data_IF_843179950731
#
_entry.id   IF_843179950731
#
_cell.length_a   1.000
_cell.length_b   1.000
_cell.length_c   1.000
_cell.angle_alpha   90.00
_cell.angle_beta   90.00
_cell.angle_gamma   90.00
#
_symmetry.space_group_name_H-M   'P 1'
#
loop_
_entity.id
_entity.type
_entity.pdbx_description
1 polymer ?
#
# COMPACT_ATOMS: atom_id res chain seq x y z
N UNK A 1 8.07 -8.75 0.62
CA UNK A 1 8.50 -9.87 0.10
C UNK A 1 9.37 -9.92 -1.74
N UNK A 2 10.02 -10.19 -2.07
CA UNK A 2 10.64 -10.03 -3.10
C UNK A 2 9.82 -10.40 -4.26
N UNK A 3 10.07 -10.05 -5.13
CA UNK A 3 9.60 -9.93 -6.70
C UNK A 3 9.83 -10.79 -7.67
N UNK A 4 10.84 -11.52 -7.09
CA UNK A 4 11.54 -12.71 -7.87
C UNK A 4 11.35 -14.37 -6.95
N UNK A 5 10.23 -14.17 -6.10
CA UNK A 5 10.11 -15.67 -5.27
C UNK A 5 8.41 -15.53 -4.84
N UNK A 6 8.20 -16.84 -4.89
CA UNK A 6 6.67 -16.57 -4.18
C UNK A 6 5.93 -15.45 -4.19
N UNK A 7 4.93 -14.93 -3.29
CA UNK A 7 3.41 -14.45 -3.52
C UNK A 7 3.88 -13.00 -3.45
N UNK A 8 4.00 -11.75 -4.04
CA UNK A 8 4.01 -10.33 -4.31
C UNK A 8 3.34 -9.33 -3.40
N UNK A 9 3.64 -8.52 -3.15
CA UNK A 9 3.07 -7.32 -2.66
C UNK A 9 3.55 -6.79 -2.95
N UNK A 10 2.90 -5.21 -3.49
CA UNK A 10 3.64 -3.98 -3.70
C UNK A 10 2.47 -2.61 -3.80
N UNK A 11 2.59 -1.48 -3.30
CA UNK A 11 2.15 -0.09 -3.84
C UNK A 11 2.97 0.32 -4.87
N UNK A 12 2.61 0.89 -5.83
CA UNK A 12 2.89 1.55 -6.73
C UNK A 12 3.45 3.40 -6.82
N UNK A 13 4.48 3.98 -6.81
CA UNK A 13 5.02 5.03 -6.99
C UNK A 13 4.98 5.41 -8.64
N UNK A 14 4.80 6.51 -8.67
CA UNK A 14 5.27 7.00 -10.10
C UNK A 14 6.42 7.98 -9.51
N UNK A 15 7.44 7.85 -11.18
CA UNK A 15 8.96 8.41 -10.56
C UNK A 15 8.23 10.31 -11.74
N UNK A 16 8.76 11.08 -11.09
CA UNK A 16 8.51 12.12 -11.51
C UNK A 16 9.77 13.21 -11.63
N UNK A 17 10.15 13.52 -12.97
CA UNK A 17 11.41 14.10 -12.84
C UNK A 17 12.11 13.18 -14.39
N UNK A 18 13.13 13.61 -14.91
CA UNK A 18 13.79 12.77 -15.62
C UNK A 18 14.84 11.78 -15.28
N UNK A 19 14.43 10.87 -15.85
CA UNK A 19 15.33 9.29 -14.92
C UNK A 19 15.39 8.60 -15.98
N UNK A 20 16.58 7.73 -16.05
CA UNK A 20 17.00 6.52 -16.66
C UNK A 20 16.35 5.94 -17.35
N UNK A 21 15.81 5.40 -18.33
CA UNK A 21 14.99 4.79 -19.57
C UNK A 21 15.13 3.13 -19.57
N UNK A 22 16.86 2.53 -19.29
CA UNK A 22 17.06 1.67 -19.08
C UNK A 22 18.24 1.57 -18.16
N UNK A 23 18.69 -0.25 -17.65
CA UNK A 23 19.59 -0.39 -16.96
C UNK A 23 20.98 -0.20 -17.38
N UNK A 24 21.87 1.09 -17.49
CA UNK A 24 22.61 0.88 -18.09
C UNK A 24 24.24 1.44 -16.92
N UNK A 25 25.53 1.94 -17.38
CA UNK A 25 26.52 2.02 -16.66
C UNK A 25 26.06 3.47 -15.66
N UNK A 26 25.76 4.12 -16.44
CA UNK A 26 25.05 5.54 -15.54
C UNK A 26 24.15 5.50 -14.30
N UNK A 27 22.83 4.47 -14.68
CA UNK A 27 22.55 4.20 -13.80
C UNK A 27 22.87 3.12 -12.45
N UNK A 28 23.45 2.40 -13.11
CA UNK A 28 24.83 1.42 -12.24
C UNK A 28 25.69 1.83 -10.99
N UNK A 29 25.96 3.17 -11.85
CA UNK A 29 27.23 3.95 -11.65
C UNK A 29 26.23 4.81 -9.97
N UNK A 30 25.23 5.24 -10.01
CA UNK A 30 24.24 5.97 -9.45
C UNK A 30 24.01 5.19 -7.91
N UNK A 31 23.54 3.55 -8.57
CA UNK A 31 23.34 2.68 -7.59
C UNK A 31 24.29 2.27 -6.20
N UNK A 32 25.89 2.24 -7.28
CA UNK A 32 26.81 1.89 -6.87
C UNK A 32 26.94 3.18 -5.64
N UNK A 33 27.07 4.55 -5.96
CA UNK A 33 27.74 5.49 -5.14
C UNK A 33 26.23 5.38 -3.93
N UNK A 34 25.15 5.34 -4.18
CA UNK A 34 24.33 5.29 -3.06
C UNK A 34 23.71 3.89 -2.52
N UNK A 35 24.69 2.88 -2.46
CA UNK A 35 25.04 1.64 -2.20
C UNK A 35 24.56 1.64 -0.32
N UNK A 36 23.83 0.99 0.69
CA UNK A 36 24.19 0.56 1.34
C UNK A 36 25.68 0.41 2.24
N UNK A 37 25.96 1.63 3.22
CA UNK A 37 26.64 1.28 3.57
C UNK A 37 26.62 1.58 5.15
N UNK A 38 27.16 0.61 5.94
CA UNK A 38 26.65 0.54 7.34
C UNK A 38 27.82 1.42 8.58
N UNK A 39 27.09 2.32 9.29
CA UNK A 39 27.59 3.19 9.69
C UNK A 39 27.31 3.12 11.47
N UNK A 40 28.09 3.74 12.01
CA UNK A 40 27.48 3.60 13.72
C UNK A 40 26.13 4.78 13.72
N UNK A 41 25.43 4.25 14.15
CA UNK A 41 24.09 4.81 14.97
C UNK A 41 24.60 6.37 14.65
N UNK A 42 23.98 7.54 14.74
CA UNK A 42 24.15 8.88 15.08
C UNK A 42 23.43 9.62 16.48
N UNK A 43 21.99 8.41 16.77
CA UNK A 43 21.49 8.39 17.91
C UNK A 43 20.54 7.56 17.80
N UNK A 44 19.52 7.87 19.16
CA UNK A 44 18.92 7.14 19.04
C UNK A 44 17.20 7.42 18.17
N UNK A 45 16.96 5.89 18.13
CA UNK A 45 15.62 5.89 16.86
C UNK A 45 16.71 6.63 15.56
N UNK A 46 17.33 6.51 15.33
CA UNK A 46 18.38 6.35 13.97
C UNK A 46 17.96 5.75 12.89
N UNK A 47 18.14 5.96 11.44
CA UNK A 47 17.47 5.22 10.45
C UNK A 47 18.44 5.99 9.37
N UNK A 48 19.34 4.28 9.29
CA UNK A 48 20.31 4.55 7.87
C UNK A 48 19.68 3.46 6.71
N UNK A 49 19.68 3.76 5.66
CA UNK A 49 19.36 3.73 4.13
C UNK A 49 20.24 3.71 2.92
N UNK A 50 20.43 2.66 1.91
CA UNK A 50 20.96 2.61 0.94
C UNK A 50 20.50 1.58 -0.24
N UNK A 51 21.13 1.54 -1.23
CA UNK A 51 21.15 0.54 -2.55
C UNK A 51 21.61 -0.96 -2.29
N UNK A 52 20.81 -2.00 -1.85
CA UNK A 52 21.35 -3.41 -2.25
C UNK A 52 20.98 -4.01 -3.14
N UNK A 53 21.34 -4.73 -3.83
CA UNK A 53 21.01 -5.53 -4.90
C UNK A 53 20.19 -6.39 -4.97
N UNK A 54 19.37 -7.31 -5.20
CA UNK A 54 18.41 -8.15 -4.98
C UNK A 54 18.81 -9.46 -4.51
N UNK A 55 19.79 -9.93 -4.54
CA UNK A 55 20.37 -11.47 -3.70
C UNK A 55 20.24 -11.39 -2.70
N UNK A 56 20.86 -10.62 -1.99
CA UNK A 56 20.76 -10.49 -0.28
C UNK A 56 21.34 -9.01 0.20
N UNK A 57 20.64 -8.76 1.26
CA UNK A 57 20.73 -7.23 2.27
C UNK A 57 22.11 -7.02 2.48
N UNK A 58 23.52 -7.57 1.97
CA UNK A 58 24.66 -7.20 1.97
C UNK A 58 25.58 -7.16 0.65
N UNK A 59 24.77 -7.75 -0.51
CA UNK A 59 25.09 -7.24 -1.72
C UNK A 59 25.29 -5.92 -2.37
N UNK A 60 26.25 -5.62 -1.96
CA UNK A 60 26.24 -4.28 -2.47
C UNK A 60 26.66 -3.68 -3.79
N UNK A 61 27.32 -5.03 -4.39
CA UNK A 61 28.19 -4.89 -6.07
C UNK A 61 26.22 -5.04 -7.08
N UNK A 62 26.67 -3.35 -7.48
CA UNK A 62 25.53 -3.60 -8.68
C UNK A 62 26.29 -3.95 -9.69
N UNK A 63 26.02 -4.68 -10.94
CA UNK A 63 26.04 -5.12 -11.98
C UNK A 63 24.79 -5.37 -13.04
N UNK A 64 24.91 -5.45 -14.59
CA UNK A 64 23.92 -5.37 -15.18
C UNK A 64 23.31 -6.83 -14.82
N UNK A 65 24.09 -8.12 -15.13
CA UNK A 65 23.30 -9.75 -14.63
C UNK A 65 22.59 -9.49 -12.87
N UNK A 66 23.02 -8.51 -12.38
CA UNK A 66 22.11 -8.96 -10.81
C UNK A 66 20.79 -7.68 -10.97
N UNK A 67 21.07 -6.66 -11.48
CA UNK A 67 19.70 -5.40 -12.07
C UNK A 67 18.91 -5.55 -12.93
N UNK A 68 19.40 -5.48 -14.39
CA UNK A 68 18.89 -5.00 -15.36
C UNK A 68 18.07 -6.81 -16.34
N UNK A 69 16.76 -6.53 -16.31
CA UNK A 69 15.99 -7.43 -16.81
C UNK A 69 15.09 -6.76 -17.88
N UNK A 70 14.37 -7.95 -18.68
CA UNK A 70 13.70 -7.45 -19.80
C UNK A 70 14.25 -6.92 -21.27
N UNK A 71 13.76 -6.99 -22.25
CA UNK A 71 14.51 -6.78 -23.54
C UNK A 71 15.07 -4.88 -23.57
N UNK A 72 16.00 -4.69 -23.49
CA UNK A 72 16.87 -3.41 -23.64
C UNK A 72 17.23 -3.12 -22.18
N UNK A 73 16.93 -4.09 -21.11
CA UNK A 73 16.90 -3.86 -19.98
C UNK A 73 16.15 -3.03 -19.14
N UNK A 74 14.95 -2.82 -19.70
CA UNK A 74 13.90 -1.79 -18.92
C UNK A 74 13.09 -1.77 -17.85
N UNK A 75 13.90 -3.04 -17.22
CA UNK A 75 13.36 -3.01 -15.73
C UNK A 75 14.79 -3.32 -14.81
N UNK A 76 14.74 -2.52 -13.65
CA UNK A 76 15.01 -2.98 -12.55
C UNK A 76 14.76 -3.40 -11.27
N UNK A 77 15.38 -4.88 -10.95
CA UNK A 77 15.50 -5.12 -9.71
C UNK A 77 16.54 -4.67 -9.02
N UNK A 78 16.33 -4.09 -7.94
CA UNK A 78 17.21 -3.86 -6.77
C UNK A 78 16.24 -3.92 -5.27
N UNK A 79 16.86 -3.18 -4.33
CA UNK A 79 16.62 -3.23 -2.83
C UNK A 79 16.81 -2.02 -2.42
N UNK A 80 15.93 -1.80 -0.94
CA UNK A 80 16.44 -0.85 -0.09
C UNK A 80 16.63 -1.21 1.07
N UNK A 81 18.22 -1.46 1.18
CA UNK A 81 17.86 -2.07 3.17
C UNK A 81 17.96 -0.19 3.71
N UNK A 82 16.97 -1.05 4.88
CA UNK A 82 16.50 -0.20 5.86
C UNK A 82 16.81 -0.57 7.29
N UNK A 83 17.80 -0.38 7.89
CA UNK A 83 18.32 -0.23 9.40
C UNK A 83 17.63 1.03 10.41
N UNK A 84 16.91 0.13 11.56
CA UNK A 84 16.23 1.51 12.35
C UNK A 84 17.29 0.97 13.43
N UNK A 85 17.71 1.86 14.46
CA UNK A 85 18.18 1.18 15.63
C UNK A 85 17.03 1.61 17.09
N UNK A 86 16.70 0.96 16.95
CA UNK A 86 15.56 1.63 18.26
C UNK A 86 15.43 0.00 19.44
N UNK A 87 15.86 0.58 20.92
CA UNK A 87 15.72 -0.23 21.59
C UNK A 87 14.00 -0.67 22.29
N UNK A 88 13.99 -1.83 22.38
CA UNK A 88 12.37 -2.19 22.66
C UNK A 88 12.14 -1.62 23.94
N UNK A 89 10.47 -1.38 24.09
CA UNK A 89 10.42 -0.52 25.26
C UNK A 89 10.55 -1.31 26.84
N UNK A 90 10.37 -2.77 26.36
CA UNK A 90 10.03 -3.48 27.42
C UNK A 90 12.23 -3.58 27.82
N UNK A 91 12.65 -3.53 27.15
CA UNK A 91 14.15 -3.56 27.56
C UNK A 91 14.69 -2.01 28.15
N UNK A 92 14.26 -1.22 28.12
CA UNK A 92 14.13 -0.06 28.23
C UNK A 92 13.30 0.14 29.77
N UNK A 93 12.48 -0.76 30.23
CA UNK A 93 11.98 -0.68 31.15
C UNK A 93 12.44 -1.77 32.04
N UNK A 94 13.08 -2.43 31.58
CA UNK A 94 14.03 -4.17 32.52
C UNK A 94 15.51 -3.21 32.89
N UNK A 95 16.04 -2.36 32.05
CA UNK A 95 17.41 -0.96 32.63
C UNK A 95 16.87 -0.58 33.82
N UNK A 96 15.79 0.15 33.68
CA UNK A 96 15.33 1.06 34.47
C UNK A 96 15.37 0.05 36.55
N UNK A 97 14.26 -1.22 36.00
CA UNK A 97 14.26 -1.91 36.84
C UNK A 97 15.48 -2.05 37.74
N UNK A 98 16.56 -3.27 36.93
CA UNK A 98 17.05 -2.94 37.43
C UNK A 98 18.39 -2.18 38.28
N UNK A 99 18.23 -1.51 37.54
CA UNK A 99 18.94 -0.29 38.08
C UNK A 99 18.38 0.43 39.85
N UNK A 100 17.11 0.15 39.40
CA UNK A 100 16.20 1.05 40.92
C UNK A 100 16.56 -0.05 41.52
N UNK A 101 16.16 -1.22 41.47
CA UNK A 101 16.82 -2.45 42.39
C UNK A 101 18.07 -2.48 43.18
N UNK A 102 19.42 -2.25 42.39
CA UNK A 102 20.97 -2.01 42.46
C UNK A 102 20.60 -0.77 43.26
N UNK A 103 20.04 -0.09 43.55
CA UNK A 103 20.23 1.58 44.29
C UNK A 103 19.50 1.32 45.14
N UNK A 104 18.16 0.43 45.27
CA UNK A 104 17.88 0.52 46.97
C UNK A 104 18.33 -0.46 47.67
N UNK A 105 19.49 -1.40 47.09
CA UNK A 105 19.88 -2.24 47.32
C UNK A 105 21.14 -1.39 49.08
N UNK A 106 20.31 -2.54 50.32
CA UNK A 106 21.17 -1.81 51.51
C UNK A 106 20.39 -0.54 52.05
N UNK A 107 18.96 0.10 51.84
CA UNK A 107 18.29 1.13 52.37
C UNK A 107 17.50 0.21 53.08
N UNK A 108 17.07 0.43 54.46
CA UNK A 108 15.95 0.06 55.55
C UNK A 108 14.83 -0.66 54.83
N UNK A 109 14.30 0.22 54.35
CA UNK A 109 12.99 0.07 53.57
C UNK A 109 12.59 -0.37 52.72
N UNK A 110 13.51 -1.01 51.72
CA UNK A 110 14.10 -2.08 50.40
C UNK A 110 13.55 -1.60 49.04
N UNK A 111 13.09 0.44 49.20
CA UNK A 111 12.82 1.25 47.99
C UNK A 111 14.23 1.88 47.72
N UNK A 112 14.27 1.92 46.53
CA UNK A 112 15.37 3.46 46.36
C UNK A 112 14.57 4.66 46.54
N UNK A 113 15.16 5.36 46.99
CA UNK A 113 14.56 7.13 47.35
C UNK A 113 15.02 8.03 45.96
N UNK A 114 13.81 8.99 46.54
CA UNK A 114 13.25 9.66 44.99
C UNK A 114 14.75 10.34 44.51
N UNK A 115 15.84 10.53 45.18
CA UNK A 115 17.32 10.44 44.53
C UNK A 115 17.54 9.56 43.46
N UNK A 116 17.73 8.41 44.55
CA UNK A 116 18.68 7.27 43.46
C UNK A 116 17.65 6.40 42.75
N UNK A 117 16.48 6.93 42.36
CA UNK A 117 15.34 6.72 41.54
C UNK A 117 16.07 7.77 40.17
N UNK A 118 16.31 8.85 40.21
CA UNK A 118 16.29 9.64 39.52
C UNK A 118 17.84 9.22 38.85
N UNK A 119 18.81 8.77 39.69
CA UNK A 119 20.65 8.15 39.41
C UNK A 119 20.14 7.44 38.78
N UNK A 120 19.28 6.10 39.30
CA UNK A 120 19.14 4.95 38.34
C UNK A 120 18.70 4.82 36.87
N UNK A 121 17.40 6.08 37.15
CA UNK A 121 17.36 6.48 35.48
C UNK A 121 18.37 6.93 34.50
N UNK A 122 18.88 7.85 34.76
CA UNK A 122 19.95 8.56 34.34
C UNK A 122 21.41 7.29 33.84
N UNK A 123 21.46 6.13 35.00
CA UNK A 123 22.32 5.43 34.18
C UNK A 123 21.68 4.44 32.87
N UNK A 124 19.91 3.91 33.90
CA UNK A 124 19.69 3.28 32.36
C UNK A 124 19.49 3.88 30.95
N UNK A 125 19.64 5.30 31.44
CA UNK A 125 19.71 6.04 29.86
C UNK A 125 20.99 5.51 29.25
N UNK A 126 22.08 5.94 30.10
CA UNK A 126 23.34 5.70 29.60
C UNK A 126 23.50 4.31 29.06
N UNK A 127 23.15 3.20 29.50
CA UNK A 127 23.16 1.76 28.87
C UNK A 127 22.64 2.03 27.57
N UNK A 128 21.48 2.74 27.84
CA UNK A 128 20.70 2.21 26.54
C UNK A 128 20.96 3.39 25.03
N UNK A 129 22.02 4.33 25.69
CA UNK A 129 22.66 5.15 24.41
C UNK A 129 23.94 4.24 24.64
N UNK A 130 25.08 3.26 25.18
CA UNK A 130 25.80 2.63 24.90
C UNK A 130 25.66 1.30 23.64
N UNK A 131 24.08 0.82 24.71
CA UNK A 131 23.80 -0.68 23.53
C UNK A 131 23.60 -0.14 22.25
N UNK A 132 23.11 1.00 22.04
CA UNK A 132 22.56 1.92 20.60
C UNK A 132 24.15 2.05 19.95
N UNK A 133 24.99 2.82 20.33
CA UNK A 133 25.75 3.21 19.81
C UNK A 133 26.50 2.09 19.44
N UNK A 134 26.59 0.17 20.01
CA UNK A 134 27.02 -0.55 19.53
C UNK A 134 26.00 -1.44 18.78
N UNK A 135 24.96 -0.78 17.94
CA UNK A 135 23.88 -1.57 16.97
C UNK A 135 24.11 -2.60 17.57
N UNK A 136 23.45 -3.23 19.11
CA UNK A 136 22.75 -4.68 19.56
C UNK A 136 21.00 -3.94 19.47
N UNK A 137 20.63 -3.27 19.03
CA UNK A 137 18.90 -2.94 18.71
C UNK A 137 18.99 -2.83 17.18
N UNK A 138 19.73 -3.10 16.31
CA UNK A 138 19.23 -2.72 15.26
C UNK A 138 18.39 -3.52 14.14
N UNK A 139 17.31 -3.52 14.25
CA UNK A 139 16.60 -4.02 13.16
C UNK A 139 16.61 -3.76 11.10
N UNK A 140 17.13 -4.55 10.54
CA UNK A 140 17.60 -4.57 8.94
C UNK A 140 16.32 -4.67 8.55
N UNK A 141 15.64 -4.40 7.65
CA UNK A 141 14.90 -5.01 6.52
C UNK A 141 15.18 -4.46 5.18
N UNK A 142 15.48 -5.23 4.04
CA UNK A 142 15.23 -4.85 2.55
C UNK A 142 13.43 -4.34 2.13
N UNK A 143 13.46 -3.64 1.54
CA UNK A 143 12.12 -3.39 0.36
C UNK A 143 12.72 -3.71 -0.53
N UNK A 144 12.04 -4.44 -1.43
CA UNK A 144 12.24 -4.91 -2.31
C UNK A 144 11.64 -4.21 -3.95
N UNK A 145 12.26 -3.47 -5.14
CA UNK A 145 11.86 -2.26 -5.70
C UNK A 145 12.08 -3.28 -6.90
N UNK A 146 10.64 -3.34 -7.59
CA UNK A 146 10.73 -3.39 -9.34
C UNK A 146 10.86 -2.20 -9.71
N UNK A 147 11.68 -1.52 -10.54
CA UNK A 147 11.40 -0.52 -11.85
C UNK A 147 11.28 -0.32 -12.87
N UNK A 148 9.65 -0.03 -13.21
CA UNK A 148 9.90 0.12 -14.64
C UNK A 148 10.55 1.72 -15.24
N UNK A 149 11.70 1.26 -15.97
CA UNK A 149 11.92 2.52 -16.40
C UNK A 149 11.19 3.44 -17.60
N UNK A 150 11.11 2.90 -18.80
CA UNK A 150 9.99 3.56 -19.97
C UNK A 150 8.67 3.76 -19.16
N UNK A 151 8.06 3.47 -18.37
CA UNK A 151 7.07 3.82 -17.91
C UNK A 151 7.01 4.66 -16.50
N UNK A 152 8.22 5.23 -16.02
CA UNK A 152 8.56 5.69 -14.76
C UNK A 152 7.74 5.29 -13.79
N UNK A 153 7.50 4.40 -13.54
CA UNK A 153 6.75 3.36 -12.23
C UNK A 153 7.69 2.43 -11.17
N UNK A 154 7.68 2.65 -9.88
CA UNK A 154 8.20 1.89 -9.06
C UNK A 154 7.30 0.86 -8.79
N UNK A 155 7.47 -0.13 -8.61
CA UNK A 155 6.65 -1.22 -8.14
C UNK A 155 7.28 -1.62 -6.45
N UNK A 156 6.74 -1.53 -5.65
CA UNK A 156 7.86 -0.98 -4.00
C UNK A 156 6.98 -1.90 -2.96
N UNK A 157 7.92 -2.93 -2.61
CA UNK A 157 7.34 -3.81 -1.48
C UNK A 157 7.19 -3.15 -0.26
N UNK A 158 7.71 -1.96 0.46
CA UNK A 158 6.89 -1.09 1.36
C UNK A 158 5.82 -0.31 1.04
N UNK A 159 4.51 -0.35 1.11
CA UNK A 159 3.07 0.00 0.97
C UNK A 159 2.93 1.53 2.11
N UNK A 160 3.60 2.00 3.34
CA UNK A 160 3.66 2.93 3.91
C UNK A 160 4.65 3.25 5.17
N UNK A 161 5.06 3.73 5.76
CA UNK A 161 5.39 4.02 6.60
C UNK A 161 7.17 4.21 6.46
N UNK A 162 8.18 4.40 7.61
CA UNK A 162 9.44 4.60 7.17
C UNK A 162 10.03 3.62 6.17
N UNK A 163 9.89 2.49 6.04
CA UNK A 163 10.55 2.05 5.05
C UNK A 163 9.99 2.77 3.60
N UNK A 164 8.73 3.04 3.25
CA UNK A 164 8.84 3.54 2.06
C UNK A 164 9.03 5.31 2.62
N UNK A 165 9.04 5.69 3.09
CA UNK A 165 9.78 7.33 3.65
C UNK A 165 11.44 6.54 2.99
N UNK A 166 11.53 6.30 3.38
CA UNK A 166 12.97 6.01 3.05
C UNK A 166 13.87 5.68 1.56
N UNK A 167 12.66 4.69 1.42
CA UNK A 167 12.96 4.96 -0.59
C UNK A 167 12.34 5.97 -1.05
N UNK A 168 11.53 6.78 -1.30
CA UNK A 168 11.35 8.37 -1.63
C UNK A 168 12.59 9.04 -0.98
N UNK A 169 13.11 9.14 0.19
CA UNK A 169 13.83 10.12 0.32
C UNK A 169 15.79 9.81 -0.62
N UNK A 170 15.38 8.20 -0.51
CA UNK A 170 16.74 7.70 -1.17
C UNK A 170 16.74 8.18 -2.42
N UNK A 171 15.73 7.90 -3.39
CA UNK A 171 15.59 7.80 -5.02
C UNK A 171 15.94 9.88 -5.11
N UNK A 172 14.99 10.43 -4.54
CA UNK A 172 15.38 12.11 -4.18
C UNK A 172 16.66 12.57 -4.57
N UNK A 173 17.45 11.60 -3.41
CA UNK A 173 18.85 12.33 -3.26
C UNK A 173 19.86 11.25 -4.19
N UNK A 174 19.59 10.33 -4.99
CA UNK A 174 20.11 9.41 -5.76
C UNK A 174 20.40 9.92 -7.30
N UNK A 175 19.02 9.74 -7.50
CA UNK A 175 18.32 10.24 -9.12
C UNK A 175 17.47 11.72 -9.01
N UNK A 176 17.38 12.35 -7.92
CA UNK A 176 16.92 13.72 -8.37
C UNK A 176 15.26 13.48 -8.33
N UNK A 177 14.83 12.41 -8.30
CA UNK A 177 13.15 11.76 -8.52
C UNK A 177 12.29 12.29 -7.29
N UNK A 178 11.12 12.52 -7.80
CA UNK A 178 10.17 12.57 -6.71
C UNK A 178 9.21 11.46 -6.94
N UNK A 179 8.95 11.22 -5.83
CA UNK A 179 8.45 9.88 -6.09
C UNK A 179 6.86 10.04 -5.07
N UNK A 180 5.99 10.01 -5.86
CA UNK A 180 4.58 9.66 -5.81
C UNK A 180 3.56 8.39 -5.34
N UNK A 181 3.17 8.29 -4.09
CA UNK A 181 2.34 6.97 -4.53
C UNK A 181 0.95 7.55 -5.11
N UNK A 182 1.15 6.20 -6.07
CA UNK A 182 -0.07 5.93 -6.95
C UNK A 182 -1.22 5.28 -6.32
N UNK A 183 -1.78 6.45 -5.27
CA UNK A 183 -3.52 5.59 -4.70
C UNK A 183 -4.73 5.81 -5.96
N UNK A 184 -5.70 5.15 -5.30
CA UNK A 184 -6.85 5.60 -6.02
C UNK A 184 -7.31 6.84 -6.74
N UNK A 185 -7.09 7.55 -5.52
CA UNK A 185 -7.40 9.27 -5.85
C UNK A 185 -6.26 9.83 -6.68
N UNK A 186 -5.43 9.73 -6.17
CA UNK A 186 -3.60 10.29 -6.65
C UNK A 186 -3.49 9.68 -8.16
N UNK A 187 -4.09 8.56 -8.61
CA UNK A 187 -3.91 7.82 -10.01
C UNK A 187 -4.71 8.81 -11.09
N UNK A 188 -6.56 9.29 -10.22
CA UNK A 188 -7.02 9.91 -11.21
C UNK A 188 -6.45 11.36 -11.04
N UNK A 189 -6.06 12.05 -10.06
CA UNK A 189 -5.50 13.09 -10.44
C UNK A 189 -4.44 13.65 -11.14
N UNK A 190 -3.61 12.51 -11.49
CA UNK A 190 -2.82 12.41 -12.60
C UNK A 190 -3.17 12.51 -14.44
N UNK A 191 -4.73 11.24 -14.53
CA UNK A 191 -5.47 11.32 -15.92
C UNK A 191 -6.25 12.82 -15.90
N UNK A 192 -6.84 13.35 -14.86
CA UNK A 192 -7.49 14.22 -14.78
C UNK A 192 -6.58 15.59 -15.44
N UNK A 193 -5.64 15.47 -14.70
CA UNK A 193 -4.80 16.87 -15.04
C UNK A 193 -3.89 16.73 -16.15
N UNK A 194 -3.65 15.14 -16.82
CA UNK A 194 -3.16 15.15 -18.22
C UNK A 194 -3.95 15.34 -19.22
N UNK A 195 -5.31 15.86 -19.17
CA UNK A 195 -6.09 15.69 -19.76
C UNK A 195 -7.20 17.00 -19.92
N UNK A 196 -6.30 17.84 -18.92
CA UNK A 196 -6.94 19.09 -18.60
C UNK A 196 -8.12 19.66 -18.03
N UNK A 197 -8.46 18.81 -17.36
CA UNK A 197 -10.03 18.61 -16.54
C UNK A 197 -9.59 18.95 -14.93
N UNK A 198 -8.70 19.64 -14.62
CA UNK A 198 -8.17 20.19 -13.13
C UNK A 198 -9.50 20.10 -12.31
N UNK A 199 -10.27 21.38 -12.73
CA UNK A 199 -11.77 21.22 -12.22
C UNK A 199 -12.56 20.26 -11.80
N UNK A 200 -12.76 19.44 -13.02
CA UNK A 200 -13.56 18.16 -12.56
C UNK A 200 -12.96 17.45 -11.50
N UNK A 201 -11.53 16.92 -11.24
CA UNK A 201 -10.95 16.10 -9.95
C UNK A 201 -11.41 17.04 -8.71
N UNK A 202 -11.04 18.38 -8.75
CA UNK A 202 -11.66 19.25 -7.12
C UNK A 202 -12.88 19.16 -7.02
N UNK A 203 -14.05 18.76 -8.11
CA UNK A 203 -15.44 18.94 -7.93
C UNK A 203 -16.17 16.97 -7.61
N UNK A 204 -14.70 16.47 -7.59
CA UNK A 204 -14.98 14.80 -7.45
C UNK A 204 -15.82 14.77 -5.88
N UNK A 205 -17.16 14.87 -5.72
CA UNK A 205 -17.10 14.18 -4.23
C UNK A 205 -17.53 12.94 -4.27
N UNK A 206 -17.97 11.76 -2.94
CA UNK A 206 -18.29 10.80 -2.97
C UNK A 206 -19.61 10.56 -3.17
N UNK A 207 -20.31 9.44 -4.14
CA UNK A 207 -21.54 9.14 -4.63
C UNK A 207 -22.46 8.30 -3.36
N UNK A 208 -23.68 8.84 -3.17
CA UNK A 208 -24.35 8.55 -2.14
C UNK A 208 -25.26 6.86 -2.92
N UNK A 209 -24.97 5.56 -2.41
CA UNK A 209 -25.27 4.30 -2.49
C UNK A 209 -26.45 3.78 -1.71
N UNK A 210 -26.46 4.81 -0.50
CA UNK A 210 -27.63 4.34 0.74
C UNK A 210 -28.16 5.59 1.22
N UNK A 211 -29.09 5.57 2.30
CA UNK A 211 -29.27 6.98 3.13
C UNK A 211 -28.54 6.66 4.25
N UNK A 212 -27.99 8.06 5.17
CA UNK A 212 -27.33 7.40 6.22
C UNK A 212 -28.68 6.29 7.05
N UNK A 213 -27.96 4.93 7.51
CA UNK A 213 -28.37 4.34 8.56
C UNK A 213 -28.78 5.02 9.82
N UNK A 214 -30.24 4.44 9.81
CA UNK A 214 -30.69 5.07 11.07
C UNK A 214 -30.19 4.44 12.49
N UNK A 215 -29.53 3.27 12.39
CA UNK A 215 -28.56 2.77 13.39
C UNK A 215 -27.52 4.06 14.42
N UNK A 216 -27.04 4.73 13.47
CA UNK A 216 -26.77 6.00 13.94
C UNK A 216 -27.51 7.14 14.78
N UNK A 217 -26.89 7.39 15.86
CA UNK A 217 -27.76 8.25 16.84
C UNK A 217 -28.30 9.15 16.18
N UNK A 218 -29.92 10.15 16.57
CA UNK A 218 -30.06 11.33 16.22
C UNK A 218 -29.20 12.33 15.66
N UNK A 219 -28.34 12.53 16.68
CA UNK A 219 -27.27 13.72 17.09
C UNK A 219 -25.93 13.21 16.17
N UNK A 220 -25.55 11.56 16.02
CA UNK A 220 -24.76 11.46 15.00
C UNK A 220 -24.64 11.69 13.56
N UNK A 221 -26.24 11.53 13.15
CA UNK A 221 -26.14 11.86 11.93
C UNK A 221 -26.45 13.18 11.57
N UNK A 222 -26.91 14.32 12.41
CA UNK A 222 -26.97 15.69 12.44
C UNK A 222 -25.22 16.10 12.41
N UNK A 223 -24.68 15.71 12.71
CA UNK A 223 -22.87 15.58 12.28
C UNK A 223 -22.57 14.93 11.43
N UNK A 224 -23.34 14.05 10.62
CA UNK A 224 -22.71 13.56 9.73
C UNK A 224 -23.04 14.17 8.29
N UNK A 225 -22.21 15.22 7.90
CA UNK A 225 -21.89 16.25 6.85
C UNK A 225 -20.32 17.05 7.00
N UNK A 226 -19.30 16.75 6.79
CA UNK A 226 -18.05 18.32 6.86
C UNK A 226 -17.18 16.87 6.96
N UNK A 227 -16.11 17.44 6.14
CA UNK A 227 -15.64 18.30 5.59
C UNK A 227 -15.59 18.84 3.78
N UNK A 228 -16.25 18.29 2.81
CA UNK A 228 -16.23 18.12 1.35
C UNK A 228 -17.83 17.48 1.20
N UNK A 229 -18.82 17.82 2.11
CA UNK A 229 -20.01 17.18 0.73
C UNK A 229 -21.19 17.94 1.64
N UNK A 230 -21.90 18.15 0.70
CA UNK A 230 -23.65 19.15 1.00
C UNK A 230 -24.03 18.23 1.47
N UNK A 231 -25.21 18.01 2.32
CA UNK A 231 -26.60 17.33 2.46
C UNK A 231 -26.55 16.42 1.78
N UNK A 232 -26.52 14.92 2.07
CA UNK A 232 -26.59 13.57 1.72
C UNK A 232 -25.43 13.18 0.77
N UNK A 233 -24.39 13.42 1.27
CA UNK A 233 -23.44 13.46 0.50
C UNK A 233 -22.42 12.60 1.88
N UNK A 234 -21.94 11.20 1.39
CA UNK A 234 -21.22 10.36 2.62
C UNK A 234 -19.50 10.98 3.23
N UNK A 235 -19.58 11.10 4.40
CA UNK A 235 -18.22 11.28 4.89
C UNK A 235 -17.19 10.70 4.46
N UNK A 236 -17.41 9.87 4.52
CA UNK A 236 -16.24 8.58 3.88
C UNK A 236 -15.04 8.78 5.18
N UNK A 237 -15.22 8.46 6.19
CA UNK A 237 -14.18 9.00 7.17
C UNK A 237 -12.98 8.21 7.31
N UNK A 238 -12.11 7.34 6.75
CA UNK A 238 -11.20 6.91 6.64
C UNK A 238 -10.28 7.95 5.07
N UNK A 239 -10.87 8.20 4.63
CA UNK A 239 -9.48 9.45 3.58
C UNK A 239 -9.30 10.21 4.29
N UNK A 240 -9.51 11.18 5.31
CA UNK A 240 -8.81 11.66 6.56
C UNK A 240 -7.50 11.42 6.47
N UNK A 241 -7.27 10.40 6.61
CA UNK A 241 -6.10 9.69 6.81
C UNK A 241 -5.09 9.09 5.41
N UNK A 242 -5.81 9.60 3.80
CA UNK A 242 -5.30 8.93 3.05
C UNK A 242 -4.38 9.65 2.35
N UNK A 243 -3.76 9.14 1.44
CA UNK A 243 -3.21 9.61 0.91
C UNK A 243 -3.23 10.90 0.19
N UNK A 244 -4.86 11.05 -0.82
CA UNK A 244 -5.18 11.28 -1.49
C UNK A 244 -6.89 11.48 -1.16
N UNK A 245 -7.34 12.75 -0.38
CA UNK A 245 -8.93 13.05 -0.64
C UNK A 245 -9.71 12.37 -1.50
N UNK A 246 -9.73 12.13 -2.45
CA UNK A 246 -10.13 11.47 -3.51
C UNK A 246 -10.03 9.60 -3.53
N UNK A 247 -9.33 9.40 -2.56
CA UNK A 247 -8.81 7.83 -2.14
C UNK A 247 -10.00 7.38 -2.38
N UNK A 248 -11.44 7.65 -2.48
CA UNK A 248 -12.45 7.31 -2.29
C UNK A 248 -13.20 6.38 -3.12
N UNK A 249 -12.43 7.09 -4.56
CA UNK A 249 -12.94 6.40 -5.82
C UNK A 249 -12.18 5.11 -6.05
N UNK A 250 -11.21 4.80 -5.37
CA UNK A 250 -11.02 3.29 -4.69
C UNK A 250 -12.08 2.05 -4.28
N UNK A 251 -12.58 3.02 -3.20
CA UNK A 251 -14.16 2.19 -2.90
C UNK A 251 -15.30 2.23 -3.62
N UNK A 252 -15.30 3.10 -4.49
CA UNK A 252 -16.56 3.18 -5.59
C UNK A 252 -16.10 2.22 -6.75
N UNK A 253 -15.03 2.42 -6.80
CA UNK A 253 -14.31 1.40 -7.96
C UNK A 253 -15.00 -0.20 -7.56
N UNK A 254 -14.21 -0.19 -6.51
CA UNK A 254 -14.35 -1.79 -5.62
C UNK A 254 -15.77 -2.12 -5.71
N UNK A 255 -17.26 -1.10 -4.96
CA UNK A 255 -18.26 -1.60 -5.48
C UNK A 255 -18.92 -1.74 -6.72
N UNK A 256 -18.65 -1.01 -7.15
CA UNK A 256 -18.73 -0.78 -9.31
C UNK A 256 -18.46 -2.37 -9.41
N UNK A 257 -17.34 -3.06 -9.35
CA UNK A 257 -16.72 -4.13 -9.76
C UNK A 257 -17.45 -5.30 -9.48
N UNK A 258 -18.12 -5.27 -8.00
CA UNK A 258 -18.71 -6.04 -7.53
C UNK A 258 -20.00 -5.97 -8.32
N UNK A 259 -20.65 -4.91 -8.04
CA UNK A 259 -22.33 -4.87 -8.80
C UNK A 259 -22.06 -5.70 -10.29
N UNK A 260 -21.24 -5.25 -10.84
CA UNK A 260 -20.44 -5.18 -12.41
C UNK A 260 -20.83 -6.66 -12.63
N UNK A 261 -19.75 -7.66 -11.92
CA UNK A 261 -19.35 -9.28 -11.80
C UNK A 261 -20.90 -9.45 -11.65
N UNK A 262 -21.35 -9.19 -10.50
CA UNK A 262 -22.83 -9.51 -10.63
C UNK A 262 -23.83 -9.88 -11.50
N UNK A 263 -23.84 -8.73 -12.08
CA UNK A 263 -25.06 -8.28 -12.74
C UNK A 263 -25.25 -8.37 -14.03
N UNK A 264 -23.60 -8.33 -14.76
CA UNK A 264 -23.33 -8.20 -16.30
C UNK A 264 -22.31 -9.28 -16.31
N UNK A 265 -22.13 -10.21 -15.31
CA UNK A 265 -20.83 -11.34 -15.63
C UNK A 265 -19.85 -11.31 -15.47
N UNK A 266 -18.59 -11.85 -15.65
CA UNK A 266 -17.60 -11.37 -15.05
C UNK A 266 -16.53 -10.83 -15.82
N UNK A 267 -17.03 -10.56 -17.32
CA UNK A 267 -16.12 -9.80 -18.46
C UNK A 267 -16.37 -8.38 -18.48
N UNK A 268 -15.09 -7.58 -18.40
CA UNK A 268 -14.96 -5.96 -18.23
C UNK A 268 -14.20 -5.73 -19.46
N UNK A 269 -15.00 -5.29 -20.63
CA UNK A 269 -14.24 -4.48 -21.48
C UNK A 269 -13.44 -3.15 -21.28
N UNK A 270 -12.11 -3.49 -21.29
CA UNK A 270 -10.72 -3.12 -21.14
C UNK A 270 -10.21 -2.55 -22.31
N UNK A 271 -9.36 -1.28 -22.09
CA UNK A 271 -8.35 -0.95 -23.12
C UNK A 271 -7.49 -2.15 -23.11
N UNK A 272 -7.01 -3.37 -22.62
CA UNK A 272 -6.36 -4.24 -22.71
C UNK A 272 -6.80 -5.40 -22.64
N UNK A 273 -8.20 -5.54 -23.81
CA UNK A 273 -9.33 -6.22 -24.61
C UNK A 273 -10.30 -7.03 -23.40
N UNK A 274 -10.81 -7.98 -23.60
CA UNK A 274 -11.77 -8.63 -22.19
C UNK A 274 -10.67 -8.81 -21.33
N UNK A 275 -11.15 -8.48 -20.02
CA UNK A 275 -10.50 -8.97 -18.61
C UNK A 275 -11.73 -9.09 -17.70
N UNK A 276 -11.90 -10.58 -17.43
CA UNK A 276 -12.01 -11.54 -16.05
C UNK A 276 -12.18 -10.76 -15.18
N UNK A 277 -12.64 -10.12 -14.18
CA UNK A 277 -12.75 -10.38 -12.70
C UNK A 277 -13.85 -11.26 -12.26
N UNK A 278 -13.10 -11.62 -10.96
CA UNK A 278 -13.93 -12.36 -9.89
C UNK A 278 -13.52 -12.14 -8.69
N UNK A 279 -14.68 -11.76 -7.34
CA UNK A 279 -14.14 -11.20 -6.27
C UNK A 279 -14.19 -12.18 -5.09
N UNK A 280 -13.34 -13.02 -4.70
CA UNK A 280 -13.36 -13.88 -4.00
C UNK A 280 -12.65 -13.51 -2.58
N UNK A 281 -12.53 -14.55 -1.78
CA UNK A 281 -11.52 -15.34 -0.76
C UNK A 281 -11.73 -13.99 0.75
N UNK A 282 -11.53 -12.89 0.08
CA UNK A 282 -11.46 -11.31 0.98
C UNK A 282 -12.82 -10.70 1.28
N UNK A 283 -13.42 -10.05 2.16
CA UNK A 283 -14.24 -8.85 1.49
C UNK A 283 -13.81 -7.85 3.28
N UNK A 284 -13.35 -6.83 2.82
CA UNK A 284 -13.99 -5.63 4.43
C UNK A 284 -14.04 -4.77 4.02
N UNK A 285 -15.41 -4.37 4.76
CA UNK A 285 -16.55 -2.93 4.81
C UNK A 285 -16.23 -2.48 5.72
N UNK A 286 -16.53 -1.13 5.49
CA UNK A 286 -16.48 0.32 6.50
C UNK A 286 -17.64 1.02 6.41
N UNK A 287 -18.51 1.53 7.41
CA UNK A 287 -19.41 2.66 7.10
C UNK A 287 -19.17 4.36 6.39
N UNK A 288 -19.36 4.22 5.61
CA UNK A 288 -19.33 5.40 4.21
C UNK A 288 -19.91 6.34 5.07
N UNK A 289 -21.02 6.45 5.92
CA UNK A 289 -21.39 7.19 6.86
C UNK A 289 -20.76 7.40 7.90
N UNK A 290 -19.52 6.95 8.42
CA UNK A 290 -19.18 6.81 10.05
C UNK A 290 -20.12 5.80 11.38
N UNK A 291 -21.44 5.71 10.63
CA UNK A 291 -22.61 5.25 11.63
C UNK A 291 -22.20 3.62 11.97
N UNK A 292 -22.53 2.66 11.18
CA UNK A 292 -22.49 0.97 11.77
C UNK A 292 -21.14 0.76 11.82
N UNK A 293 -19.77 0.99 11.33
CA UNK A 293 -18.98 0.06 12.12
C UNK A 293 -18.44 -0.61 10.39
N UNK A 294 -17.42 -2.02 11.45
CA UNK A 294 -17.07 -2.30 9.95
C UNK A 294 -17.23 -3.70 9.84
N UNK A 295 -17.07 -4.69 9.07
CA UNK A 295 -17.34 -5.86 8.85
C UNK A 295 -16.24 -6.63 7.81
N UNK A 296 -16.13 -7.60 8.12
CA UNK A 296 -15.12 -8.72 7.48
C UNK A 296 -15.61 -9.95 7.24
N UNK A 297 -15.52 -10.35 5.73
CA UNK A 297 -15.92 -11.24 5.39
C UNK A 297 -14.43 -12.18 4.94
N UNK A 298 -14.71 -13.65 5.24
CA UNK A 298 -13.44 -14.47 5.31
C UNK A 298 -14.15 -16.08 4.30
N UNK A 299 -13.53 -16.39 3.13
CA UNK A 299 -13.93 -17.71 2.85
C UNK A 299 -13.96 -17.71 1.09
N UNK A 300 -14.84 -18.66 0.78
CA UNK A 300 -15.23 -18.87 -0.93
C UNK A 300 -16.50 -17.82 -1.29
N UNK A 301 -16.88 -17.27 -2.14
CA UNK A 301 -17.31 -16.02 -2.27
C UNK A 301 -18.23 -15.35 -1.37
N UNK A 302 -17.20 -14.64 -0.45
CA UNK A 302 -17.58 -13.78 0.40
C UNK A 302 -18.96 -12.45 0.04
N UNK A 303 -18.80 -11.80 -1.07
CA UNK A 303 -19.67 -11.44 -1.80
C UNK A 303 -21.30 -11.77 -1.60
N UNK A 304 -21.28 -13.31 -2.10
CA UNK A 304 -22.81 -14.04 -1.98
C UNK A 304 -23.41 -14.13 -0.72
N UNK A 305 -22.57 -14.05 0.46
CA UNK A 305 -23.18 -13.71 1.95
C UNK A 305 -24.22 -13.17 2.23
N UNK A 306 -25.04 -13.48 2.80
CA UNK A 306 -26.06 -12.40 3.45
C UNK A 306 -25.69 -11.47 4.35
N UNK A 307 -24.49 -11.82 4.86
CA UNK A 307 -24.21 -11.03 5.84
C UNK A 307 -23.46 -9.58 4.89
N UNK A 308 -23.22 -10.17 3.60
CA UNK A 308 -22.34 -8.87 3.02
C UNK A 308 -23.40 -8.07 2.40
N UNK A 309 -24.60 -8.56 1.99
CA UNK A 309 -25.74 -7.94 1.53
C UNK A 309 -26.56 -6.88 2.69
N UNK A 310 -26.62 -7.42 4.21
CA UNK A 310 -26.91 -6.29 4.91
C UNK A 310 -25.75 -5.78 5.52
N UNK A 311 -24.68 -5.42 5.09
CA UNK A 311 -23.15 -4.95 5.44
C UNK A 311 -23.61 -3.47 4.27
N UNK A 312 -23.30 -3.94 3.17
CA UNK A 312 -24.33 -3.03 1.97
C UNK A 312 -25.38 -2.19 2.40
N UNK A 313 -26.35 -3.33 2.80
CA UNK A 313 -27.72 -1.62 3.30
C UNK A 313 -27.04 -0.83 4.61
N UNK A 314 -26.64 -1.18 4.90
CA UNK A 314 -26.17 -0.61 6.48
C UNK A 314 -24.84 0.35 6.10
N UNK A 315 -25.00 0.75 4.86
CA UNK A 315 -23.95 1.97 4.30
C UNK A 315 -22.38 1.53 4.10
N UNK A 316 -21.77 0.32 4.71
CA UNK A 316 -20.87 -0.08 4.44
C UNK A 316 -19.85 -0.83 3.05
N UNK A 317 -19.00 0.06 2.57
CA UNK A 317 -18.63 0.31 1.53
C UNK A 317 -17.20 -0.57 1.42
N UNK A 318 -16.64 -1.22 0.17
CA UNK A 318 -15.37 -1.62 0.27
C UNK A 318 -14.21 -1.75 0.08
N UNK A 319 -13.36 -1.65 1.24
CA UNK A 319 -12.21 -1.13 1.78
C UNK A 319 -10.89 -2.14 0.95
N UNK A 320 -11.73 -3.66 1.31
CA UNK A 320 -10.53 -4.48 0.41
C UNK A 320 -11.48 -5.69 0.06
N UNK A 321 -10.48 -6.25 -1.18
CA UNK A 321 -11.21 -7.04 -1.97
C UNK A 321 -10.11 -7.98 -2.41
N UNK A 322 -10.58 -9.56 -2.16
CA UNK A 322 -9.93 -10.80 -2.66
C UNK A 322 -10.75 -10.70 -3.97
N UNK A 323 -9.06 -10.87 -5.23
CA UNK A 323 -9.77 -10.86 -6.95
C UNK A 323 -9.13 -11.90 -7.30
N UNK A 324 -9.92 -11.95 -8.57
CA UNK A 324 -9.20 -13.12 -9.40
C UNK A 324 -9.32 -12.19 -10.42
N UNK A 325 -8.19 -12.04 -11.09
CA UNK A 325 -8.05 -11.26 -12.62
C UNK A 325 -7.76 -12.32 -13.90
N UNK A 326 -8.23 -12.24 -14.76
CA UNK A 326 -8.02 -12.88 -16.05
C UNK A 326 -8.19 -12.18 -17.06
N UNK A 327 -7.22 -11.86 -18.13
CA UNK A 327 -7.29 -11.82 -19.07
C UNK A 327 -7.03 -13.42 -20.03
N UNK A 328 -6.74 -12.87 -21.88
CA UNK A 328 -6.87 -14.36 -22.47
C UNK A 328 -5.40 -15.23 -22.41
N UNK A 329 -3.78 -14.71 -21.71
CA UNK A 329 -3.34 -15.43 -21.57
C UNK A 329 -2.86 -15.93 -20.17
N UNK A 330 -3.47 -14.82 -19.07
CA UNK A 330 -2.70 -15.52 -17.67
C UNK A 330 -3.93 -14.99 -16.67
N UNK A 331 -3.52 -15.45 -15.21
CA UNK A 331 -4.50 -15.07 -14.26
C UNK A 331 -3.99 -15.22 -12.99
N UNK A 332 -4.03 -14.35 -12.60
CA UNK A 332 -3.65 -13.68 -10.95
C UNK A 332 -4.97 -13.56 -9.92
N UNK A 333 -4.28 -14.09 -8.54
CA UNK A 333 -4.97 -14.25 -7.81
C UNK A 333 -4.12 -13.26 -6.50
N UNK A 334 -5.32 -11.88 -5.28
CA UNK A 334 -4.20 -11.42 -4.80
C UNK A 334 -5.46 -10.42 -4.08
N UNK A 335 -5.02 -9.55 -3.46
CA UNK A 335 -6.17 -8.93 -2.59
C UNK A 335 -5.95 -7.63 -2.75
N UNK A 336 -6.96 -6.81 -3.09
CA UNK A 336 -6.34 -5.19 -3.21
C UNK A 336 -7.17 -4.64 -1.95
N UNK A 337 -6.32 -3.45 -1.33
CA UNK A 337 -6.82 -2.42 -0.66
C UNK A 337 -7.17 -1.45 -1.28
N UNK A 338 -8.14 -1.19 -1.76
CA UNK A 338 -9.18 -0.30 -2.94
C UNK A 338 -8.73 0.84 -2.34
N UNK A 339 -9.02 1.91 -1.62
CA UNK A 339 -8.26 3.19 -1.35
C UNK A 339 -7.09 3.41 -1.81
N UNK A 340 -5.98 2.94 -0.82
CA UNK A 340 -4.30 2.97 -1.13
C UNK A 340 -3.99 2.27 -2.74
N UNK A 341 -4.57 1.83 -3.72
CA UNK A 341 -4.69 1.13 -4.28
C UNK A 341 -3.26 -0.39 -4.59
N UNK A 342 -3.47 -0.78 -3.42
CA UNK A 342 -2.28 -1.98 -3.20
C UNK A 342 -2.40 -3.13 -3.07
N UNK A 343 -1.77 -3.18 -3.53
CA UNK A 343 -1.78 -5.34 -3.84
C UNK A 343 -1.02 -6.09 -3.15
N UNK A 344 -1.59 -6.90 -2.53
CA UNK A 344 -1.20 -8.10 -1.47
C UNK A 344 -1.53 -9.36 -1.87
N UNK A 345 -0.51 -9.87 -1.34
CA UNK A 345 -0.16 -10.90 -1.47
C UNK A 345 -0.96 -12.47 -3.05
N UNK A 346 -0.23 -11.24 -4.28
CA UNK A 346 -0.85 -11.72 -5.44
C UNK A 346 0.13 -13.14 -5.68
N UNK A 347 -0.67 -14.33 -6.13
CA UNK A 347 -0.32 -15.15 -6.50
C UNK A 347 0.12 -14.77 -8.33
N UNK A 348 1.25 -14.89 -8.73
CA UNK A 348 1.60 -14.72 -10.23
C UNK A 348 1.62 -16.55 -10.94
N UNK A 349 1.03 -16.24 -12.16
CA UNK A 349 0.58 -17.29 -12.84
C UNK A 349 2.29 -18.61 -12.92
N UNK A 350 2.25 -19.24 -13.34
CA UNK A 350 3.73 -20.35 -13.13
C UNK A 350 4.52 -20.38 -14.58
N UNK A 351 5.59 -20.53 -14.14
CA UNK A 351 6.50 -19.84 -15.38
C UNK A 351 6.99 -21.38 -15.84
N UNK A 352 6.31 -22.04 -16.84
CA UNK A 352 6.54 -23.54 -17.82
C UNK A 352 7.97 -23.38 -18.74
N UNK A 353 8.07 -22.40 -19.10
CA UNK A 353 8.86 -22.30 -20.33
C UNK A 353 10.22 -22.25 -20.03
N UNK A 354 10.67 -21.37 -18.31
CA UNK A 354 12.12 -20.90 -18.64
C UNK A 354 12.96 -21.87 -18.52
N UNK A 355 13.60 -21.70 -19.30
CA UNK A 355 15.44 -22.47 -18.97
C UNK A 355 16.40 -22.20 -18.26
N UNK A 356 16.27 -21.24 -17.54
CA UNK A 356 17.24 -20.90 -16.84
C UNK A 356 16.74 -20.11 -15.43
N UNK A 357 17.35 -20.08 -14.48
CA UNK A 357 16.68 -19.42 -13.38
C UNK A 357 16.34 -17.97 -13.41
N UNK A 358 17.58 -17.42 -14.27
CA UNK A 358 17.32 -15.56 -14.78
C UNK A 358 16.10 -15.19 -15.47
N UNK A 359 15.62 -16.43 -16.25
CA UNK A 359 14.36 -16.08 -17.22
C UNK A 359 13.15 -16.70 -16.39
N UNK A 360 13.12 -17.39 -15.16
CA UNK A 360 12.12 -17.32 -13.88
C UNK A 360 11.96 -16.12 -13.85
N UNK A 361 12.95 -15.67 -13.73
CA UNK A 361 12.89 -14.14 -12.50
C UNK A 361 12.11 -13.48 -13.84
N UNK A 362 12.98 -12.98 -14.78
CA UNK A 362 12.55 -11.94 -15.84
C UNK A 362 10.65 -12.38 -16.11
N UNK A 363 10.52 -13.54 -16.40
CA UNK A 363 8.95 -13.82 -16.33
C UNK A 363 7.87 -13.21 -15.49
N UNK A 364 8.59 -13.36 -14.51
CA UNK A 364 7.88 -13.36 -13.19
C UNK A 364 7.88 -11.26 -12.88
N UNK A 365 8.88 -10.77 -13.37
CA UNK A 365 9.20 -9.25 -13.07
C UNK A 365 7.75 -8.80 -14.16
N UNK A 366 8.00 -10.24 -15.40
CA UNK A 366 6.72 -9.01 -16.40
C UNK A 366 6.07 -8.87 -16.12
N UNK A 367 4.97 -10.67 -15.27
CA UNK A 367 3.94 -10.40 -14.68
C UNK A 367 3.24 -9.49 -13.77
N UNK A 368 4.53 -9.34 -13.26
CA UNK A 368 4.60 -7.73 -11.96
C UNK A 368 4.18 -6.92 -12.49
N UNK A 369 4.30 -6.26 -13.34
CA UNK A 369 4.24 -5.08 -14.75
C UNK A 369 2.89 -5.78 -14.87
N UNK A 370 2.57 -6.02 -15.53
CA UNK A 370 1.25 -7.20 -16.73
C UNK A 370 0.38 -7.08 -15.60
N UNK A 371 0.40 -7.35 -14.68
CA UNK A 371 -0.99 -7.32 -13.21
C UNK A 371 -0.94 -5.81 -13.10
N UNK A 372 0.28 -4.81 -12.93
CA UNK A 372 -0.19 -3.74 -12.88
C UNK A 372 -0.61 -2.84 -13.97
N UNK A 373 -0.79 -3.53 -15.09
CA UNK A 373 -1.33 -2.81 -16.33
C UNK A 373 -2.62 -3.23 -16.46
N UNK A 374 -2.94 -4.84 -15.80
CA UNK A 374 -4.34 -4.73 -16.47
C UNK A 374 -5.34 -4.44 -14.71
N UNK A 375 -4.45 -4.02 -13.71
CA UNK A 375 -5.60 -3.53 -13.05
C UNK A 375 -5.87 -1.91 -13.30
N UNK A 376 -4.82 -1.32 -13.82
CA UNK A 376 -5.13 -0.01 -14.47
C UNK A 376 -6.42 0.02 -15.40
N UNK A 377 -6.04 -1.19 -16.56
CA UNK A 377 -7.04 -1.06 -17.50
C UNK A 377 -8.56 -1.13 -16.94
N UNK A 378 -8.73 -2.08 -15.71
CA UNK A 378 -10.22 -2.08 -15.34
C UNK A 378 -10.54 -1.22 -14.04
N UNK A 379 -9.40 -0.68 -13.63
CA UNK A 379 -9.87 0.81 -12.80
C UNK A 379 -10.03 1.83 -13.87
N UNK A 380 -9.76 2.49 -15.86
CA UNK A 380 -10.10 2.94 -16.22
C UNK A 380 -11.42 2.78 -16.64
N UNK A 381 -11.88 1.38 -17.12
CA UNK A 381 -12.69 1.03 -17.63
C UNK A 381 -14.27 1.30 -16.36
N UNK A 382 -14.05 1.38 -15.15
CA UNK A 382 -14.73 2.21 -14.03
C UNK A 382 -14.43 3.74 -14.22
N UNK A 383 -13.20 4.44 -14.47
CA UNK A 383 -13.47 5.86 -14.69
C UNK A 383 -13.98 6.35 -15.73
N UNK A 384 -14.40 5.78 -16.53
CA UNK A 384 -15.20 6.28 -17.91
C UNK A 384 -16.39 5.91 -17.48
N UNK A 385 -17.05 5.30 -17.19
CA UNK A 385 -17.90 5.02 -16.15
C UNK A 385 -18.39 6.58 -15.31
N UNK A 386 -17.73 6.59 -14.32
CA UNK A 386 -17.38 7.62 -12.96
C UNK A 386 -17.34 8.60 -13.49
N UNK A 387 -16.81 9.23 -14.31
CA UNK A 387 -16.53 10.41 -14.83
C UNK A 387 -17.47 10.72 -16.61
N UNK A 388 -18.27 9.63 -16.98
CA UNK A 388 -19.23 10.26 -17.66
C UNK A 388 -20.04 10.38 -17.25
N UNK A 389 -21.15 11.41 -18.34
CA UNK A 389 -22.76 11.48 -18.49
C UNK A 389 -23.86 10.04 -17.45
N UNK A 390 -23.10 9.13 -17.94
CA UNK A 390 -23.97 7.73 -17.52
C UNK A 390 -23.86 7.34 -15.70
N UNK A 391 -23.01 8.03 -15.35
CA UNK A 391 -23.09 7.41 -13.74
C UNK A 391 -24.19 7.73 -12.87
N UNK A 392 -25.22 8.42 -13.51
CA UNK A 392 -26.42 8.68 -12.14
C UNK A 392 -27.03 7.50 -12.20
N UNK A 393 -27.54 7.13 -13.63
CA UNK A 393 -28.26 6.03 -14.01
C UNK A 393 -27.46 4.58 -13.54
N UNK A 394 -26.18 4.15 -13.53
CA UNK A 394 -25.83 2.94 -12.63
C UNK A 394 -25.98 3.66 -11.54
N UNK A 395 -25.21 4.58 -11.09
CA UNK A 395 -25.76 4.77 -9.31
C UNK A 395 -27.28 4.37 -9.25
N UNK A 396 -28.01 4.47 -9.83
CA UNK A 396 -29.43 4.19 -9.08
C UNK A 396 -29.76 2.97 -9.33
N UNK A 397 -29.24 2.19 -10.39
CA UNK A 397 -29.19 0.86 -10.27
C UNK A 397 -28.12 0.53 -9.50
N UNK A 398 -26.91 0.75 -9.11
CA UNK A 398 -26.59 -0.42 -7.81
C UNK A 398 -26.90 0.34 -6.44
N UNK A 399 -28.38 1.43 -6.41
CA UNK A 399 -28.70 1.46 -5.30
C UNK A 399 -30.13 0.25 -5.54
N UNK A 400 -30.64 0.05 -6.14
CA UNK A 400 -31.90 -1.04 -6.44
C UNK A 400 -31.15 -2.23 -6.18
N UNK A 401 -30.33 -2.85 -7.31
CA UNK A 401 -29.57 -3.87 -6.38
C UNK A 401 -28.99 -4.09 -4.71
N UNK A 402 -28.76 -3.09 -4.40
CA UNK A 402 -28.23 -3.14 -2.98
C UNK A 402 -29.25 -3.50 -1.71
N UNK A 403 -30.34 -2.80 -2.45
CA UNK A 403 -31.55 -2.85 -1.44
C UNK A 403 -32.58 -4.76 -2.26
N UNK A 404 -32.13 -4.94 -3.21
CA UNK A 404 -31.99 -6.59 -3.13
C UNK A 404 -31.73 -7.25 -2.79
N UNK A 405 -30.44 -6.99 -2.82
CA UNK A 405 -29.95 -8.19 -1.82
C UNK A 405 -30.57 -8.64 -0.56
N UNK A 406 -30.35 -10.07 -0.67
CA UNK A 406 -30.83 -10.45 0.98
C UNK A 406 -32.48 -11.07 0.84
N UNK A 407 -33.00 -10.58 -0.16
CA UNK A 407 -34.36 -10.94 -0.57
C UNK A 407 -34.25 -12.50 -0.90
#
# INVERSE_FOLDING_TARGET
>A
MPFDSGRVTFCRLACLGDGPDRVDDALLSVLNEHRFEEAPPAGPDDVDSGFVTPLHMLDTRFTYEKCGFGEGSTLALIGVRVDRHQVPAEIKRAYRIMNEQAAATGNPSGFATKGQKAEAAEMAAGQVNEDLARGVYRKSKVVPLLWDLPHRRLFCGATSGTPQEEVVKLFRTAFGLDLQVESSGAAVGRILRDTGRTRDHEDLAPSAFTKPPAEGGADDRSQVGGASGGAGTPPVPWTAKAVDLKDFLGNEFALWLWWKTETGGSGLDTSAGEVHALLNTALDLDCAWGLTGRASLRGDGPTRMREAGEALKLGKWPRKLGLHLADAEEAYEFTLAADPFVVSAARLPEVEDAQSPREVVEARLQRVTHLGSLLDAVFDAFLRRRLGGGWKTDREKMREWIQARGR
#
